data_IF_827043361905
#
_entry.id   IF_827043361905
#
_cell.length_a   1.000
_cell.length_b   1.000
_cell.length_c   1.000
_cell.angle_alpha   90.00
_cell.angle_beta   90.00
_cell.angle_gamma   90.00
#
_symmetry.space_group_name_H-M   'P 1'
#
loop_
_entity.id
_entity.type
_entity.pdbx_description
1 polymer ?
#
# COMPACT_ATOMS: atom_id res chain seq x y z
N UNK A 1 2.02 0.12 -51.03
CA UNK A 1 0.32 -0.68 -51.41
C UNK A 1 0.17 -0.24 -50.12
N UNK A 2 -1.46 0.29 -50.03
CA UNK A 2 -2.11 1.05 -48.75
C UNK A 2 -3.16 -0.39 -48.32
N UNK A 3 -2.69 -0.86 -47.55
CA UNK A 3 -3.82 -1.73 -46.48
C UNK A 3 -4.28 -0.98 -45.32
N UNK A 4 -5.88 -0.75 -45.96
CA UNK A 4 -7.08 0.11 -45.10
C UNK A 4 -7.80 -1.39 -44.14
N UNK A 5 -8.43 -1.16 -43.28
CA UNK A 5 -9.38 -2.19 -43.21
C UNK A 5 -8.76 -3.15 -42.31
N UNK A 6 -9.07 -3.67 -41.19
CA UNK A 6 -10.30 -3.32 -40.12
C UNK A 6 -9.94 -3.46 -38.68
N UNK A 7 -10.98 -1.80 -37.98
CA UNK A 7 -10.64 -2.54 -36.57
C UNK A 7 -11.92 -3.56 -36.03
N UNK A 8 -11.38 -4.41 -35.28
CA UNK A 8 -12.68 -5.04 -34.62
C UNK A 8 -12.68 -4.35 -33.22
N UNK A 9 -13.93 -3.66 -33.08
CA UNK A 9 -14.11 -3.43 -31.84
C UNK A 9 -14.86 -4.36 -30.89
N UNK A 10 -14.40 -4.41 -29.78
CA UNK A 10 -14.81 -5.83 -29.01
C UNK A 10 -15.98 -5.25 -28.20
N UNK A 11 -17.20 -5.21 -28.28
CA UNK A 11 -18.20 -4.66 -27.81
C UNK A 11 -18.16 -5.42 -25.92
N UNK A 12 -17.40 -4.89 -25.13
CA UNK A 12 -17.49 -5.83 -23.69
C UNK A 12 -19.58 -5.33 -23.04
N UNK A 13 -20.05 -5.98 -22.63
CA UNK A 13 -21.35 -5.29 -21.91
C UNK A 13 -20.85 -5.13 -20.74
N UNK A 14 -21.11 -3.95 -20.69
CA UNK A 14 -21.44 -3.73 -18.76
C UNK A 14 -22.72 -4.49 -18.46
N UNK A 15 -22.32 -5.18 -17.44
CA UNK A 15 -23.02 -5.18 -16.22
C UNK A 15 -23.67 -4.16 -15.52
N UNK A 16 -25.22 -3.93 -15.54
CA UNK A 16 -25.70 -2.54 -14.79
C UNK A 16 -25.94 -2.97 -13.48
N UNK A 17 -24.93 -2.43 -12.63
CA UNK A 17 -25.17 -2.31 -11.17
C UNK A 17 -25.81 -1.11 -10.78
N UNK A 18 -26.74 -0.78 -9.91
CA UNK A 18 -28.20 -0.62 -9.67
C UNK A 18 -27.45 0.65 -9.07
N UNK A 19 -28.00 2.08 -9.33
CA UNK A 19 -27.54 3.63 -9.12
C UNK A 19 -27.20 3.86 -7.62
N UNK A 20 -26.55 4.99 -7.22
CA UNK A 20 -26.17 5.47 -5.89
C UNK A 20 -26.83 6.41 -5.11
N UNK A 21 -27.55 6.13 -4.28
CA UNK A 21 -28.24 6.99 -2.72
C UNK A 21 -27.58 7.63 -2.29
N UNK A 22 -27.62 9.06 -1.99
CA UNK A 22 -27.03 10.00 -0.62
C UNK A 22 -28.44 10.74 -0.09
N UNK A 23 -28.39 11.85 0.50
CA UNK A 23 -27.13 11.69 1.70
C UNK A 23 -27.94 11.58 3.03
N UNK A 24 -27.21 11.64 4.16
CA UNK A 24 -27.60 12.25 5.47
C UNK A 24 -26.47 12.47 6.54
N UNK A 25 -25.53 13.52 6.65
CA UNK A 25 -24.80 14.02 7.35
C UNK A 25 -25.30 13.40 9.19
N UNK A 26 -23.55 12.72 9.52
CA UNK A 26 -23.36 13.33 11.06
C UNK A 26 -21.80 13.08 10.98
N UNK A 27 -21.00 14.25 11.64
CA UNK A 27 -19.80 14.24 12.31
C UNK A 27 -19.41 12.28 13.24
N UNK A 28 -18.44 11.78 12.48
CA UNK A 28 -17.38 10.75 13.49
C UNK A 28 -16.37 10.86 13.19
N UNK A 29 -15.18 11.74 13.94
CA UNK A 29 -14.00 11.94 13.97
C UNK A 29 -13.22 11.18 14.59
N UNK A 30 -13.26 9.68 13.36
CA UNK A 30 -12.85 8.08 13.91
C UNK A 30 -11.01 8.60 13.98
N UNK A 31 -10.42 8.95 14.91
CA UNK A 31 -9.10 8.36 15.63
C UNK A 31 -9.19 7.12 16.06
N UNK A 32 -8.69 6.19 14.66
CA UNK A 32 -8.21 5.43 14.98
C UNK A 32 -6.98 5.17 14.67
N UNK A 33 -6.44 5.21 16.08
CA UNK A 33 -5.28 4.47 16.58
C UNK A 33 -4.43 3.63 16.00
N UNK A 34 -3.49 4.07 16.08
CA UNK A 34 -2.31 2.73 15.57
C UNK A 34 -2.35 1.99 16.49
N UNK A 35 -3.14 0.71 16.23
CA UNK A 35 -2.82 -0.66 16.55
C UNK A 35 -0.63 -1.32 16.27
N UNK A 36 0.00 -0.72 17.14
CA UNK A 36 1.04 -1.21 17.17
C UNK A 36 1.05 -2.76 18.55
N UNK A 37 1.30 -3.64 17.70
CA UNK A 37 1.49 -4.72 18.67
C UNK A 37 2.14 -5.88 17.70
N UNK A 38 3.18 -5.88 17.63
CA UNK A 38 4.22 -7.54 17.65
C UNK A 38 5.24 -7.19 18.29
N UNK A 39 5.69 -7.73 19.67
CA UNK A 39 6.25 -7.97 20.56
C UNK A 39 7.87 -8.37 19.69
N UNK A 40 9.00 -7.63 19.98
CA UNK A 40 10.38 -8.13 20.62
C UNK A 40 11.79 -7.39 20.02
N UNK A 41 12.66 -6.56 21.01
CA UNK A 41 13.73 -6.44 20.76
C UNK A 41 13.90 -4.58 21.07
N UNK A 42 14.40 -4.46 22.09
CA UNK A 42 15.25 -3.06 21.80
C UNK A 42 14.43 -1.67 21.69
N UNK A 43 13.86 -1.54 22.96
CA UNK A 43 13.34 0.16 22.99
C UNK A 43 14.06 1.26 22.85
N UNK A 44 15.12 1.12 22.09
CA UNK A 44 15.42 2.79 21.53
C UNK A 44 14.46 3.39 20.86
N UNK A 45 14.49 4.46 21.80
CA UNK A 45 12.93 5.68 22.03
C UNK A 45 13.77 7.11 20.81
N UNK A 46 14.28 5.97 19.26
CA UNK A 46 14.18 6.58 18.29
C UNK A 46 12.21 6.91 18.03
N UNK A 47 11.92 8.02 17.57
CA UNK A 47 11.16 8.20 16.93
C UNK A 47 10.93 7.87 15.39
N UNK A 48 10.16 6.78 15.57
CA UNK A 48 9.83 6.18 14.38
C UNK A 48 8.56 6.09 13.87
N UNK A 49 8.17 6.51 12.64
CA UNK A 49 7.04 6.25 11.53
C UNK A 49 7.11 4.95 10.79
N UNK A 50 6.26 4.00 11.18
CA UNK A 50 6.01 2.47 10.49
C UNK A 50 4.67 2.76 9.55
N UNK A 51 4.78 2.30 8.26
CA UNK A 51 3.92 1.79 7.18
C UNK A 51 3.98 1.02 6.24
N UNK A 52 3.09 0.28 5.77
CA UNK A 52 2.85 -0.96 5.01
C UNK A 52 3.07 0.02 3.35
N UNK A 53 4.28 -0.86 2.77
CA UNK A 53 4.21 -0.40 1.54
C UNK A 53 3.37 -0.39 0.35
N UNK A 54 3.12 0.14 -0.97
CA UNK A 54 1.98 0.05 -1.50
C UNK A 54 2.77 -0.58 -2.44
N UNK A 55 1.02 -1.98 -2.88
CA UNK A 55 1.28 -2.94 -3.49
C UNK A 55 0.66 -4.36 -2.48
N UNK A 56 0.85 -4.03 -2.02
CA UNK A 56 -0.57 -5.56 -0.94
C UNK A 56 0.88 -6.60 -1.09
N UNK A 57 -0.23 -7.80 -1.17
CA UNK A 57 0.83 -9.26 -0.58
C UNK A 57 1.33 -9.93 -2.72
N UNK A 58 2.37 -10.20 -1.96
CA UNK A 58 3.70 -10.34 -3.44
C UNK A 58 4.54 -11.06 -2.87
N UNK A 59 5.01 -12.08 -3.98
CA UNK A 59 5.92 -13.36 -3.54
C UNK A 59 7.22 -12.41 -3.69
N UNK A 60 7.35 -11.42 -4.63
CA UNK A 60 8.35 -11.04 -4.89
C UNK A 60 8.94 -9.76 -4.21
N UNK A 61 9.32 -9.68 -2.95
CA UNK A 61 9.75 -8.61 -2.31
C UNK A 61 11.10 -8.40 -2.38
N UNK A 62 11.86 -9.04 -2.27
CA UNK A 62 12.99 -9.24 -2.24
C UNK A 62 13.66 -8.33 -3.15
N UNK A 63 14.51 -7.67 -2.34
CA UNK A 63 14.94 -6.72 -3.82
C UNK A 63 14.41 -5.47 -3.84
N UNK A 64 12.67 -5.26 -3.95
CA UNK A 64 12.17 -4.23 -3.77
C UNK A 64 11.59 -3.64 -3.23
N UNK A 65 11.55 -4.32 -1.86
CA UNK A 65 10.74 -3.48 -0.82
C UNK A 65 11.19 -2.04 0.02
N UNK A 66 12.74 -2.32 0.02
CA UNK A 66 13.26 -1.72 0.25
C UNK A 66 13.31 -0.05 -0.53
N UNK A 67 13.74 -0.12 -1.58
CA UNK A 67 13.18 0.51 -2.75
C UNK A 67 12.03 1.32 -2.67
N UNK A 68 11.13 0.25 -2.55
CA UNK A 68 9.35 1.18 -2.32
C UNK A 68 9.53 1.90 -1.39
N UNK A 69 9.67 1.50 -0.16
CA UNK A 69 9.72 2.71 1.29
C UNK A 69 10.43 3.55 0.96
N UNK A 70 11.65 3.58 0.54
CA UNK A 70 12.42 5.21 -0.08
C UNK A 70 11.38 6.12 -0.99
N UNK A 71 11.14 5.36 -2.04
CA UNK A 71 10.11 5.59 -3.04
C UNK A 71 8.98 6.31 -2.70
N UNK A 72 8.69 5.84 -1.54
CA UNK A 72 7.14 6.26 -0.75
C UNK A 72 7.77 7.40 0.25
N UNK A 73 8.77 6.79 1.11
CA UNK A 73 8.92 7.73 1.68
C UNK A 73 8.92 9.77 1.37
N UNK A 74 10.08 9.68 0.52
CA UNK A 74 9.83 11.12 -0.47
C UNK A 74 8.47 11.36 -1.24
N UNK A 75 7.75 10.69 -1.81
CA UNK A 75 5.97 11.02 -1.99
C UNK A 75 5.64 11.50 -0.93
N UNK A 76 5.23 10.74 0.29
CA UNK A 76 4.93 11.02 1.42
C UNK A 76 4.99 12.40 1.65
N UNK A 77 6.56 12.91 1.90
CA UNK A 77 7.31 13.72 2.17
C UNK A 77 7.85 14.10 3.45
N UNK A 78 7.94 12.01 4.06
CA UNK A 78 8.90 11.87 5.15
C UNK A 78 10.18 12.44 5.06
N UNK A 79 10.38 13.62 6.45
CA UNK A 79 11.56 13.60 6.70
C UNK A 79 12.75 12.45 7.27
N UNK A 80 12.47 11.60 6.38
CA UNK A 80 13.57 10.44 7.38
C UNK A 80 14.61 10.58 7.35
N UNK A 81 15.45 10.76 8.52
CA UNK A 81 17.19 10.47 8.92
C UNK A 81 17.43 9.15 8.04
N UNK A 82 17.13 8.06 7.93
CA UNK A 82 16.91 6.53 7.40
C UNK A 82 15.77 5.81 7.42
N UNK A 83 15.66 5.01 6.46
CA UNK A 83 14.61 4.37 5.88
C UNK A 83 14.71 2.69 5.73
N UNK A 84 14.21 2.15 6.65
CA UNK A 84 14.09 0.50 6.90
C UNK A 84 13.19 -0.23 6.03
N UNK A 85 13.00 -1.15 6.09
CA UNK A 85 11.77 -1.95 5.45
C UNK A 85 12.07 -3.56 5.95
N UNK A 86 11.34 -4.03 6.32
CA UNK A 86 11.39 -5.55 6.47
C UNK A 86 9.76 -6.37 5.68
N UNK A 87 10.10 -7.60 5.25
CA UNK A 87 9.49 -8.20 4.57
C UNK A 87 7.89 -9.26 5.77
N UNK A 88 6.85 -9.23 5.37
CA UNK A 88 6.31 -9.56 6.54
C UNK A 88 5.30 -10.33 6.14
N UNK A 89 4.82 -11.73 6.36
CA UNK A 89 3.95 -12.18 5.51
C UNK A 89 2.33 -11.82 6.17
N UNK A 90 2.23 -11.24 7.02
CA UNK A 90 1.23 -10.91 8.25
C UNK A 90 -0.34 -10.20 6.40
N UNK A 91 -1.38 -11.00 6.94
CA UNK A 91 -2.22 -10.81 5.92
C UNK A 91 -2.20 -11.35 4.76
N UNK A 92 -1.36 -11.77 4.36
CA UNK A 92 -0.95 -12.70 3.16
C UNK A 92 -1.30 -13.97 3.11
N UNK A 93 -1.69 -14.58 1.70
CA UNK A 93 -1.71 -16.12 1.50
C UNK A 93 -0.31 -16.57 1.44
N UNK A 94 -0.55 -18.34 1.96
CA UNK A 94 0.64 -18.62 2.06
C UNK A 94 1.68 -18.45 0.46
N UNK A 95 2.96 -18.22 1.22
CA UNK A 95 3.83 -17.81 0.26
C UNK A 95 4.05 -16.30 -0.10
N UNK A 96 2.98 -15.41 -0.26
CA UNK A 96 3.08 -14.56 -0.08
C UNK A 96 3.35 -13.41 1.02
N UNK A 97 3.53 -12.26 0.52
CA UNK A 97 4.51 -11.52 1.95
C UNK A 97 4.07 -10.18 1.32
N UNK A 98 3.59 -8.78 2.42
CA UNK A 98 3.71 -7.37 2.50
C UNK A 98 4.89 -7.02 2.77
N UNK A 99 5.21 -5.74 2.17
CA UNK A 99 6.62 -4.87 2.70
C UNK A 99 6.21 -3.67 3.94
N UNK A 100 7.11 -4.06 4.78
CA UNK A 100 6.92 -3.07 6.23
C UNK A 100 8.05 -1.87 6.36
N UNK A 101 7.49 -0.93 5.89
CA UNK A 101 8.00 0.52 5.95
C UNK A 101 8.64 1.17 7.30
N UNK A 102 9.94 1.13 8.21
CA UNK A 102 10.14 1.87 9.17
C UNK A 102 10.84 3.67 8.80
N UNK A 103 11.03 4.16 9.22
CA UNK A 103 10.93 5.52 9.21
C UNK A 103 11.76 6.23 10.08
N UNK A 104 13.10 6.60 10.65
CA UNK A 104 13.82 7.08 11.62
C UNK A 104 14.01 8.47 11.31
N UNK A 105 13.52 9.44 12.35
CA UNK A 105 13.95 10.52 12.38
C UNK A 105 14.93 11.11 13.31
#
# INVERSE_FOLDING_TARGET
MKFNLLFLALATAVAAAPAPEPPADTNAVEANTATASEAGGDVSILATKKWQASGGCKTDWAGRCNAQCIGEAKQKGYNCKNVDSDITSSGCFVGWNTCECTCFY
#
